data_IF_319565148793
#
_entry.id   IF_319565148793
#
_cell.length_a   1.000
_cell.length_b   1.000
_cell.length_c   1.000
_cell.angle_alpha   90.00
_cell.angle_beta   90.00
_cell.angle_gamma   90.00
#
_symmetry.space_group_name_H-M   'P 1'
#
loop_
_entity.id
_entity.type
_entity.pdbx_description
1 polymer ?
#
# COMPACT_ATOMS: atom_id res chain seq x y z
N UNK A 1 -23.48 0.13 -13.40
CA UNK A 1 -22.14 -0.22 -13.53
C UNK A 1 -21.42 0.16 -12.49
N UNK A 2 -21.58 -0.58 -11.50
CA UNK A 2 -20.48 -0.19 -10.20
C UNK A 2 -19.59 -0.67 -10.11
N UNK A 3 -18.47 0.09 -10.67
CA UNK A 3 -17.34 -0.33 -10.72
C UNK A 3 -16.56 -0.07 -9.43
N UNK A 4 -17.12 -0.81 -8.38
CA UNK A 4 -16.38 -0.61 -7.13
C UNK A 4 -15.24 -0.46 -7.13
N UNK A 5 -14.25 0.45 -7.79
CA UNK A 5 -12.62 0.95 -7.83
C UNK A 5 -12.41 1.45 -6.61
N UNK A 6 -12.16 1.46 -5.39
CA UNK A 6 -11.60 2.58 -4.12
C UNK A 6 -10.63 2.74 -4.44
N UNK A 7 -10.36 4.30 -4.87
CA UNK A 7 -9.38 4.82 -5.18
C UNK A 7 -8.99 5.93 -3.91
N UNK A 8 -7.83 5.73 -3.52
CA UNK A 8 -7.77 6.51 -2.05
C UNK A 8 -6.53 6.88 -2.15
N UNK A 9 -6.31 8.11 -1.83
CA UNK A 9 -5.10 9.19 -1.71
C UNK A 9 -4.27 9.11 -0.49
N UNK A 10 -3.18 8.07 -0.12
CA UNK A 10 -2.41 8.22 1.10
C UNK A 10 -1.33 8.83 1.07
N UNK A 11 -0.72 8.97 2.15
CA UNK A 11 0.97 9.43 1.96
C UNK A 11 1.56 8.31 2.33
N UNK A 12 2.53 8.42 1.29
CA UNK A 12 3.61 7.33 1.24
C UNK A 12 4.95 7.66 2.25
N UNK A 13 5.49 7.09 3.18
CA UNK A 13 6.38 7.38 3.79
C UNK A 13 7.31 5.87 3.62
N UNK A 14 8.28 6.22 3.28
CA UNK A 14 9.62 5.42 3.49
C UNK A 14 9.84 4.43 4.46
N UNK A 15 9.93 3.09 4.03
CA UNK A 15 10.29 1.86 5.14
C UNK A 15 11.69 2.86 5.84
N UNK A 16 12.32 3.37 5.73
CA UNK A 16 13.23 4.11 6.13
C UNK A 16 13.24 4.62 7.74
N UNK A 17 12.02 4.90 7.44
CA UNK A 17 11.22 5.92 8.54
C UNK A 17 10.55 4.80 10.07
N UNK A 18 10.54 3.72 9.78
CA UNK A 18 9.83 2.15 10.11
C UNK A 18 10.59 1.33 10.90
N UNK A 19 12.32 1.80 10.52
CA UNK A 19 13.52 1.00 10.54
C UNK A 19 13.11 -0.60 10.41
N UNK A 20 12.53 -0.49 9.12
CA UNK A 20 12.13 -2.28 9.01
C UNK A 20 12.45 -3.00 7.86
N UNK A 21 13.89 -3.10 8.12
CA UNK A 21 14.93 -3.52 6.76
C UNK A 21 13.96 -4.75 5.69
N UNK A 22 13.29 -5.92 6.68
CA UNK A 22 12.30 -6.60 6.04
C UNK A 22 10.99 -6.04 4.95
N UNK A 23 10.85 -4.87 4.82
CA UNK A 23 9.72 -3.92 4.37
C UNK A 23 10.71 -3.65 3.17
N UNK A 24 12.04 -3.16 3.26
CA UNK A 24 12.87 -2.17 2.13
C UNK A 24 13.47 -3.68 0.91
N UNK A 25 13.47 -5.26 1.66
CA UNK A 25 13.70 -6.27 0.91
C UNK A 25 12.93 -7.46 0.63
N UNK A 26 12.02 -6.51 0.64
CA UNK A 26 10.09 -7.20 -0.08
C UNK A 26 9.17 -6.06 -0.89
N UNK A 27 8.52 -7.08 -1.32
CA UNK A 27 7.04 -6.53 -2.15
C UNK A 27 6.25 -5.92 -1.41
N UNK A 28 6.41 -5.91 0.06
CA UNK A 28 5.40 -5.52 0.80
C UNK A 28 4.60 -4.68 1.53
N UNK A 29 3.71 -3.60 1.65
CA UNK A 29 3.67 -2.48 2.23
C UNK A 29 2.78 -2.86 3.58
N UNK A 30 2.95 -1.61 4.36
CA UNK A 30 1.91 -1.27 5.77
C UNK A 30 1.03 -0.49 5.22
N UNK A 31 0.26 -0.54 5.58
CA UNK A 31 -1.09 -0.16 5.28
C UNK A 31 -2.03 -0.12 6.64
N UNK A 32 -2.93 1.40 6.97
CA UNK A 32 -3.50 1.76 8.12
C UNK A 32 -4.85 0.55 8.32
N UNK A 33 -5.11 0.29 9.22
CA UNK A 33 -6.29 -0.14 9.75
C UNK A 33 -7.86 -0.25 9.18
N UNK A 34 -7.81 1.04 8.90
CA UNK A 34 -9.06 1.88 8.41
C UNK A 34 -9.15 1.03 6.41
N UNK A 35 -7.67 0.94 6.11
CA UNK A 35 -7.66 0.56 4.41
C UNK A 35 -8.38 -0.82 4.71
N UNK A 36 -8.24 -1.87 5.32
CA UNK A 36 -8.45 -3.35 6.37
C UNK A 36 -9.80 -3.14 6.04
N UNK A 37 -10.42 -2.45 6.96
CA UNK A 37 -11.92 -2.34 7.23
C UNK A 37 -12.75 -2.00 6.05
N UNK A 38 -12.50 -1.06 4.73
CA UNK A 38 -13.03 -0.89 3.73
C UNK A 38 -12.77 -2.07 2.66
N UNK A 39 -11.44 -2.59 2.68
CA UNK A 39 -11.34 -4.35 1.98
C UNK A 39 -12.29 -5.02 2.01
N UNK A 40 -12.59 -5.43 3.52
CA UNK A 40 -13.56 -5.69 4.20
C UNK A 40 -14.66 -5.57 3.95
N UNK A 41 -15.15 -4.12 4.13
CA UNK A 41 -16.36 -3.52 3.61
C UNK A 41 -17.01 -3.85 2.79
N UNK A 42 -16.08 -4.26 1.16
CA UNK A 42 -16.47 -4.35 0.08
C UNK A 42 -16.70 -6.05 -0.25
N UNK A 43 -16.47 -6.78 0.44
CA UNK A 43 -16.20 -8.19 0.25
C UNK A 43 -15.44 -8.75 -0.71
N UNK A 44 -14.14 -7.77 -0.55
CA UNK A 44 -13.11 -8.75 -1.64
C UNK A 44 -12.66 -10.18 -1.16
N UNK A 45 -12.90 -11.34 -2.32
CA UNK A 45 -12.44 -12.42 -2.12
C UNK A 45 -11.06 -12.75 -2.60
N UNK A 46 -10.00 -13.03 -0.95
CA UNK A 46 -9.00 -13.20 -0.90
C UNK A 46 -8.56 -14.31 -2.23
N UNK A 47 -7.23 -13.95 -2.98
CA UNK A 47 -6.22 -13.08 -3.12
C UNK A 47 -6.36 -12.08 -3.11
N UNK A 48 -6.43 -10.80 -2.48
CA UNK A 48 -6.38 -9.35 -2.44
C UNK A 48 -4.88 -9.03 -2.84
N UNK A 49 -5.27 -8.25 -4.40
CA UNK A 49 -4.08 -7.78 -5.02
C UNK A 49 -3.98 -6.22 -4.53
N UNK A 50 -2.99 -5.59 -4.32
CA UNK A 50 -3.22 -4.29 -4.14
C UNK A 50 -2.66 -3.24 -5.02
N UNK A 51 -2.76 -2.97 -5.51
CA UNK A 51 -2.68 -2.06 -6.82
C UNK A 51 -2.11 -0.47 -6.77
N UNK A 52 -1.25 -0.03 -5.46
CA UNK A 52 -0.88 1.47 -5.23
C UNK A 52 -0.01 1.81 -7.24
N UNK A 53 -1.02 3.04 -6.88
CA UNK A 53 -0.05 3.49 -8.18
C UNK A 53 0.53 4.39 -8.08
N UNK A 54 1.87 4.65 -8.23
CA UNK A 54 2.43 6.03 -7.95
C UNK A 54 2.58 6.68 -9.27
N UNK A 55 1.76 8.21 -9.08
CA UNK A 55 1.75 9.22 -10.26
C UNK A 55 2.77 10.16 -10.46
N UNK A 56 3.56 9.70 -9.80
CA UNK A 56 5.06 10.73 -9.69
C UNK A 56 6.04 10.03 -10.78
N UNK A 57 5.96 8.59 -10.61
CA UNK A 57 6.57 7.53 -11.76
C UNK A 57 5.96 6.98 -12.49
N UNK A 58 4.58 7.23 -12.71
CA UNK A 58 3.49 6.63 -13.85
C UNK A 58 3.57 5.38 -13.84
N UNK A 59 3.91 4.55 -12.20
CA UNK A 59 4.26 3.08 -12.29
C UNK A 59 3.11 2.68 -11.26
N UNK A 60 2.49 1.21 -12.05
CA UNK A 60 1.53 0.29 -11.19
C UNK A 60 2.42 -0.17 -11.20
N UNK A 61 2.22 -0.20 -9.58
CA UNK A 61 3.14 -2.44 -8.94
C UNK A 61 2.19 -2.73 -8.14
N UNK A 62 2.02 -4.14 -7.90
CA UNK A 62 1.56 -4.71 -7.01
C UNK A 62 2.32 -5.30 -6.34
N UNK A 63 1.81 -4.93 -5.10
CA UNK A 63 2.24 -5.12 -3.85
C UNK A 63 1.37 -5.58 -2.93
N UNK A 64 1.80 -6.92 -1.95
CA UNK A 64 1.53 -7.09 -1.15
C UNK A 64 1.10 -6.33 0.63
N UNK A 65 0.21 -6.27 0.99
CA UNK A 65 -0.13 -6.48 2.51
C UNK A 65 0.95 -7.03 3.82
N UNK A 66 2.11 -6.32 3.84
CA UNK A 66 2.26 -7.14 5.25
C UNK A 66 1.57 -7.08 6.63
N UNK A 67 1.33 -5.53 7.31
CA UNK A 67 0.75 -5.29 8.46
C UNK A 67 0.06 -4.18 8.12
N UNK A 68 -1.33 -4.09 9.29
CA UNK A 68 -2.04 -3.28 8.71
C UNK A 68 -1.85 -2.70 10.58
N UNK A 69 -0.64 -2.01 10.38
CA UNK A 69 0.01 -1.10 11.67
C UNK A 69 0.35 0.11 11.16
N UNK A 70 -0.52 0.74 10.36
CA UNK A 70 0.22 2.39 9.87
C UNK A 70 -0.60 3.15 10.14
N UNK A 71 -0.45 4.64 10.43
CA UNK A 71 -0.85 5.57 11.16
C UNK A 71 -1.87 5.73 9.76
N UNK A 72 -2.62 6.63 10.31
CA UNK A 72 -4.33 6.82 9.67
C UNK A 72 -3.89 7.73 8.75
N UNK A 73 -4.10 6.81 7.08
CA UNK A 73 -3.76 7.86 6.35
C UNK A 73 -2.27 7.85 6.03
N UNK A 74 -1.66 7.39 6.05
CA UNK A 74 0.12 7.00 6.12
C UNK A 74 -0.25 5.67 5.45
N UNK A 75 0.61 5.04 4.50
CA UNK A 75 1.06 3.77 3.98
C UNK A 75 2.96 4.02 4.30
N UNK A 76 3.26 2.85 4.48
CA UNK A 76 5.06 2.66 4.51
C UNK A 76 5.32 1.27 3.35
N UNK A 77 5.93 2.45 2.40
CA UNK A 77 6.88 1.37 1.09
C UNK A 77 8.03 1.76 1.24
N UNK A 78 8.50 0.08 0.51
CA UNK A 78 9.93 0.20 0.26
C UNK A 78 10.35 1.11 -0.43
N UNK A 79 12.16 1.57 -0.33
CA UNK A 79 12.54 2.73 -0.60
C UNK A 79 12.89 2.57 -2.54
N UNK A 80 13.05 1.58 -2.68
CA UNK A 80 12.98 1.21 -4.20
C UNK A 80 11.45 1.72 -5.17
N UNK A 81 10.44 1.62 -4.32
CA UNK A 81 9.38 2.18 -5.17
C UNK A 81 9.30 3.53 -5.56
N UNK A 82 10.04 4.46 -4.13
CA UNK A 82 10.09 5.77 -4.60
C UNK A 82 11.26 6.19 -5.06
N UNK A 83 11.99 5.80 -5.79
CA UNK A 83 13.58 6.22 -6.89
C UNK A 83 12.57 5.72 -8.31
N UNK A 84 12.40 7.25 -9.09
CA UNK A 84 12.87 6.85 -10.48
C UNK A 84 14.14 6.73 -10.52
N UNK A 85 14.46 5.46 -11.41
CA UNK A 85 15.87 4.82 -11.98
C UNK A 85 15.63 5.10 -13.15
#
# INVERSE_FOLDING_TARGET
MDGTSIEHIYRCYSASFIEKPQIESGDKIIMPPSALVRVASLHIDYPMLFEPRNDAAERVSHCDVLEFTAEEGMIYMPYWVGIPK
#
